data_IF_665384304392
#
_entry.id   IF_665384304392
#
_cell.length_a   1.000
_cell.length_b   1.000
_cell.length_c   1.000
_cell.angle_alpha   90.00
_cell.angle_beta   90.00
_cell.angle_gamma   90.00
#
_symmetry.space_group_name_H-M   'P 1'
#
loop_
_entity.id
_entity.type
_entity.pdbx_description
1 polymer ?
#
# COMPACT_ATOMS: atom_id res chain seq x y z
N UNK A 1 -5.55 -28.80 3.44
CA UNK A 1 -4.84 -29.56 4.73
C UNK A 1 -5.15 -28.01 5.98
N UNK A 2 -4.95 -28.50 7.06
CA UNK A 2 -4.50 -27.36 7.79
C UNK A 2 -3.37 -26.88 8.14
N UNK A 3 -3.59 -25.41 8.22
CA UNK A 3 -2.11 -24.42 8.38
C UNK A 3 -2.17 -24.86 9.33
N UNK A 4 -0.53 -25.29 9.49
CA UNK A 4 0.64 -25.59 10.81
C UNK A 4 1.30 -24.38 11.00
N UNK A 5 0.57 -24.21 12.54
CA UNK A 5 1.59 -22.55 12.88
C UNK A 5 2.74 -22.81 13.83
N UNK A 6 3.40 -22.15 13.68
CA UNK A 6 4.58 -22.14 15.19
C UNK A 6 4.83 -21.03 15.46
N UNK A 7 5.75 -20.93 16.94
CA UNK A 7 6.09 -19.45 16.98
C UNK A 7 7.59 -19.14 15.83
N UNK A 8 7.31 -17.74 15.64
CA UNK A 8 8.86 -17.13 15.33
C UNK A 8 9.34 -16.38 16.13
N UNK A 9 10.95 -16.20 16.21
CA UNK A 9 11.08 -14.64 16.91
C UNK A 9 11.18 -13.70 15.66
N UNK A 10 10.60 -12.66 15.92
CA UNK A 10 11.12 -11.14 15.39
C UNK A 10 12.08 -10.31 16.33
N UNK A 11 12.97 -9.47 15.69
CA UNK A 11 13.74 -8.64 16.14
C UNK A 11 15.18 -9.50 17.41
N UNK A 12 15.23 -10.38 16.87
CA UNK A 12 16.47 -10.95 17.70
C UNK A 12 15.54 -11.89 18.90
N UNK A 13 14.29 -11.80 19.00
CA UNK A 13 13.40 -12.57 20.31
C UNK A 13 12.79 -11.49 21.03
N UNK A 14 12.92 -9.83 20.38
CA UNK A 14 12.31 -8.99 21.02
C UNK A 14 10.74 -8.76 20.81
N UNK A 15 10.47 -9.72 20.06
CA UNK A 15 8.89 -9.71 19.86
C UNK A 15 8.30 -11.22 19.20
N UNK A 16 7.68 -11.79 19.60
CA UNK A 16 7.12 -13.12 19.32
C UNK A 16 5.75 -13.24 18.59
N UNK A 17 5.95 -13.94 17.71
CA UNK A 17 4.35 -14.36 16.84
C UNK A 17 4.01 -16.34 16.23
N UNK A 18 2.95 -16.02 16.21
CA UNK A 18 2.89 -17.39 15.65
C UNK A 18 2.40 -17.03 14.06
N UNK A 19 2.88 -17.84 13.46
CA UNK A 19 3.10 -17.74 11.48
C UNK A 19 2.77 -19.36 10.82
N UNK A 20 2.35 -19.70 9.80
CA UNK A 20 2.63 -20.67 8.95
C UNK A 20 3.71 -21.68 8.81
N UNK A 21 4.26 -22.28 8.99
CA UNK A 21 5.30 -22.83 9.44
C UNK A 21 6.08 -23.21 7.86
N UNK A 22 5.54 -23.27 6.75
CA UNK A 22 6.19 -23.17 5.36
C UNK A 22 6.90 -21.96 5.06
N UNK A 23 6.22 -20.86 5.56
CA UNK A 23 6.88 -19.31 5.51
C UNK A 23 8.42 -19.22 5.16
N UNK A 24 9.19 -18.89 4.65
CA UNK A 24 10.35 -18.82 4.02
C UNK A 24 10.79 -17.53 4.87
N UNK A 25 11.43 -17.52 5.76
CA UNK A 25 12.63 -15.79 5.79
C UNK A 25 12.96 -15.22 5.15
N UNK A 26 12.54 -14.18 4.80
CA UNK A 26 13.53 -13.30 3.61
C UNK A 26 14.91 -13.21 3.92
N UNK A 27 15.44 -13.22 5.12
CA UNK A 27 16.90 -12.50 6.03
C UNK A 27 17.53 -13.65 5.32
N UNK A 28 16.91 -15.10 4.89
CA UNK A 28 18.12 -15.78 4.66
C UNK A 28 18.80 -15.84 3.00
N UNK A 29 18.01 -15.07 2.44
CA UNK A 29 18.28 -14.80 0.66
C UNK A 29 18.71 -13.55 0.46
N UNK A 30 18.14 -12.36 1.40
CA UNK A 30 18.52 -11.23 0.72
C UNK A 30 18.87 -10.21 2.30
N UNK A 31 19.45 -9.04 2.59
CA UNK A 31 19.49 -8.30 3.52
C UNK A 31 18.66 -7.61 3.59
N UNK A 32 17.54 -7.73 4.73
CA UNK A 32 15.97 -6.35 4.96
C UNK A 32 16.62 -5.19 6.20
N UNK A 33 16.24 -4.34 5.77
CA UNK A 33 16.12 -3.62 6.78
C UNK A 33 15.77 -4.03 8.26
N UNK A 34 16.99 -3.41 9.53
CA UNK A 34 16.66 -4.04 10.61
C UNK A 34 15.52 -3.70 11.51
N UNK A 35 14.60 -2.54 10.75
CA UNK A 35 13.23 -2.45 11.47
C UNK A 35 12.01 -3.29 10.65
N UNK A 36 12.65 -4.48 9.85
CA UNK A 36 11.96 -4.86 9.01
C UNK A 36 12.21 -6.73 9.38
N UNK A 37 10.62 -7.30 9.28
CA UNK A 37 11.04 -8.82 8.90
C UNK A 37 10.05 -9.09 7.95
N UNK A 38 10.41 -10.30 7.04
CA UNK A 38 9.65 -10.49 5.87
C UNK A 38 9.97 -11.94 5.82
N UNK A 39 8.64 -12.31 5.80
CA UNK A 39 8.28 -13.45 5.20
C UNK A 39 7.33 -14.00 4.11
N UNK A 40 7.72 -15.04 3.23
CA UNK A 40 7.22 -15.07 2.10
C UNK A 40 6.86 -16.58 1.78
N UNK A 41 5.30 -16.76 1.38
CA UNK A 41 4.86 -18.36 1.11
C UNK A 41 5.76 -18.75 -0.16
N UNK A 42 6.14 -19.92 -0.38
CA UNK A 42 6.76 -20.58 -1.38
C UNK A 42 5.74 -21.00 -2.49
N UNK A 43 4.57 -20.54 -2.17
CA UNK A 43 3.57 -21.37 -3.24
C UNK A 43 2.92 -20.39 -3.64
N UNK A 44 2.43 -19.16 -3.17
CA UNK A 44 1.14 -18.59 -3.69
C UNK A 44 1.93 -17.04 -3.83
N UNK A 45 3.27 -16.61 -3.22
CA UNK A 45 4.19 -15.55 -3.82
C UNK A 45 3.38 -14.67 -2.90
N UNK A 46 2.61 -14.72 -1.63
CA UNK A 46 1.93 -14.13 -0.71
C UNK A 46 3.24 -13.51 0.35
N UNK A 47 2.82 -11.74 0.74
CA UNK A 47 4.18 -11.69 1.48
C UNK A 47 3.57 -11.14 2.97
N UNK A 48 4.22 -11.57 4.08
CA UNK A 48 3.96 -11.30 5.49
C UNK A 48 4.89 -10.06 5.75
N UNK A 49 4.84 -8.48 5.96
CA UNK A 49 6.20 -8.24 6.71
C UNK A 49 5.87 -7.56 7.65
N UNK A 50 6.63 -7.00 8.51
CA UNK A 50 6.48 -6.00 9.93
C UNK A 50 7.65 -5.88 9.62
N UNK A 51 6.82 -4.66 10.46
CA UNK A 51 7.60 -3.18 10.17
C UNK A 51 7.38 -2.37 11.61
N UNK A 52 8.45 -1.55 12.21
CA UNK A 52 8.39 -1.09 13.42
C UNK A 52 9.03 0.18 12.73
N UNK A 53 7.63 1.42 12.72
CA UNK A 53 7.96 2.70 12.81
C UNK A 53 7.47 4.00 13.79
N UNK A 54 8.44 4.83 13.06
CA UNK A 54 8.17 6.29 13.79
C UNK A 54 6.46 6.16 14.00
N UNK A 55 5.99 7.08 15.44
CA UNK A 55 4.65 7.12 15.21
C UNK A 55 4.03 8.50 14.51
N UNK A 56 3.01 7.76 13.93
CA UNK A 56 2.90 9.28 13.02
C UNK A 56 1.83 10.17 13.80
N UNK A 57 2.41 11.48 14.29
CA UNK A 57 1.51 12.75 15.05
C UNK A 57 0.12 13.37 14.02
N UNK A 58 -0.75 13.12 14.85
CA UNK A 58 -1.84 14.35 14.67
C UNK A 58 -1.52 15.54 13.79
N UNK A 59 -1.55 15.65 12.36
CA UNK A 59 -1.02 16.99 11.58
C UNK A 59 0.44 17.10 10.88
N UNK A 60 0.65 15.85 10.86
CA UNK A 60 1.90 15.31 10.22
C UNK A 60 1.72 14.66 9.00
N UNK A 61 0.25 14.40 8.72
CA UNK A 61 -0.28 13.28 7.84
C UNK A 61 -0.83 14.51 6.86
N UNK A 62 -0.95 16.06 7.44
CA UNK A 62 -1.75 16.85 6.36
C UNK A 62 -0.60 17.53 5.14
N UNK A 63 -0.70 17.30 3.87
CA UNK A 63 0.06 17.50 3.14
C UNK A 63 -0.24 19.13 3.33
N UNK A 64 1.25 19.67 3.68
CA UNK A 64 1.06 20.89 4.05
C UNK A 64 0.68 21.53 2.64
N UNK A 65 -0.42 22.76 3.39
CA UNK A 65 -1.16 24.03 1.94
C UNK A 65 0.08 24.65 2.29
N UNK A 66 0.65 24.35 1.51
CA UNK A 66 1.93 25.94 0.95
C UNK A 66 0.98 26.81 1.15
N UNK A 67 1.09 27.96 2.11
CA UNK A 67 0.23 29.10 2.18
C UNK A 67 0.80 30.12 1.18
N UNK A 68 0.84 29.62 -0.15
CA UNK A 68 1.13 30.95 -0.96
C UNK A 68 0.12 31.26 -1.89
N UNK A 69 0.03 32.44 -2.24
CA UNK A 69 -0.74 32.92 -3.00
C UNK A 69 -0.89 32.53 -4.56
N UNK A 70 -2.44 31.91 -4.46
CA UNK A 70 -3.47 31.53 -5.53
C UNK A 70 -2.82 32.47 -6.42
N UNK A 71 -2.12 32.36 -7.76
CA UNK A 71 -2.61 33.18 -9.31
C UNK A 71 -3.36 32.38 -9.87
N UNK A 72 -4.41 33.06 -10.10
CA UNK A 72 -5.30 32.28 -11.23
C UNK A 72 -5.31 33.84 -12.75
N UNK A 73 -4.77 33.06 -13.50
CA UNK A 73 -5.12 34.42 -14.21
C UNK A 73 -5.91 33.81 -15.75
N UNK A 74 -7.13 34.48 -15.94
CA UNK A 74 -8.17 34.06 -16.82
C UNK A 74 -8.03 35.33 -18.00
N UNK A 75 -7.84 34.76 -19.68
CA UNK A 75 -8.14 35.62 -20.59
C UNK A 75 -9.33 35.07 -21.45
N UNK A 76 -10.28 35.99 -21.71
CA UNK A 76 -11.16 35.34 -22.77
C UNK A 76 -11.41 36.72 -23.74
N UNK A 77 -11.16 36.11 -24.90
CA UNK A 77 -11.55 37.05 -26.02
C UNK A 77 -12.89 36.55 -26.62
N UNK A 78 -13.60 38.29 -26.64
CA UNK A 78 -14.80 38.04 -27.13
C UNK A 78 -14.64 37.58 -28.83
N UNK A 79 -16.24 37.52 -29.36
CA UNK A 79 -15.82 37.40 -31.10
C UNK A 79 -15.44 38.49 -31.94
N UNK A 80 -16.02 39.97 -31.44
CA UNK A 80 -15.10 41.21 -32.12
C UNK A 80 -13.95 40.91 -31.80
N UNK A 81 -13.07 40.10 -31.23
CA UNK A 81 -11.53 40.82 -31.60
C UNK A 81 -11.23 41.15 -30.40
N UNK A 82 -12.12 41.72 -29.55
CA UNK A 82 -11.68 42.21 -27.84
C UNK A 82 -11.15 41.24 -26.69
N UNK A 83 -9.80 41.14 -26.09
CA UNK A 83 -9.46 40.24 -25.54
C UNK A 83 -9.34 40.82 -24.28
N UNK A 84 -9.83 40.18 -23.07
CA UNK A 84 -9.79 40.90 -21.74
C UNK A 84 -8.88 39.89 -20.97
N UNK A 85 -7.91 40.09 -19.87
CA UNK A 85 -7.30 39.32 -19.15
C UNK A 85 -7.78 39.76 -17.32
N UNK A 86 -8.10 38.41 -17.00
CA UNK A 86 -8.64 39.28 -15.53
C UNK A 86 -7.24 37.89 -14.63
N UNK A 87 -6.73 38.93 -13.62
CA UNK A 87 -5.75 37.58 -13.24
C UNK A 87 -6.25 38.18 -11.81
N UNK A 88 -6.41 37.04 -10.80
CA UNK A 88 -6.98 37.39 -9.34
C UNK A 88 -6.23 36.50 -8.59
N UNK A 89 -5.50 37.50 -7.64
CA UNK A 89 -4.66 36.44 -6.41
C UNK A 89 -5.58 36.33 -5.63
N UNK A 90 -5.92 34.93 -5.25
CA UNK A 90 -6.24 34.57 -3.73
C UNK A 90 -4.90 34.82 -2.84
N UNK A 91 -5.45 35.49 -1.23
CA UNK A 91 -4.41 35.40 0.09
C UNK A 91 -5.72 34.96 0.67
N UNK A 92 -5.87 33.16 1.23
CA UNK A 92 -6.30 32.38 2.16
C UNK A 92 -5.69 32.88 3.34
N UNK A 93 -6.13 34.41 4.01
CA UNK A 93 -5.70 34.57 4.97
C UNK A 93 -6.71 33.76 6.27
N UNK A 94 -6.14 33.17 7.11
CA UNK A 94 -6.85 32.66 8.34
C UNK A 94 -6.46 33.76 8.95
N UNK A 95 -7.92 34.50 9.53
CA UNK A 95 -8.49 35.31 10.10
C UNK A 95 -7.63 34.93 11.65
N UNK A 96 -6.13 35.15 12.04
CA UNK A 96 -6.12 35.00 13.68
C UNK A 96 -6.38 36.09 14.26
N UNK A 97 -7.87 36.22 14.47
CA UNK A 97 -8.09 36.58 16.00
C UNK A 97 -9.39 36.11 17.23
N UNK A 98 -9.44 35.70 17.99
CA UNK A 98 -10.14 35.06 18.70
C UNK A 98 -10.06 33.65 19.08
N UNK A 99 -9.17 33.14 20.87
CA UNK A 99 -9.26 31.80 21.07
C UNK A 99 -9.62 30.36 19.87
N UNK A 100 -8.68 30.35 19.66
CA UNK A 100 -9.18 28.87 18.46
C UNK A 100 -8.67 27.64 19.37
N UNK A 101 -10.64 27.30 20.59
CA UNK A 101 -9.94 26.21 20.74
C UNK A 101 -9.84 25.43 19.65
N UNK A 102 -8.86 24.94 19.52
CA UNK A 102 -8.39 23.44 18.71
C UNK A 102 -9.65 22.55 18.94
N UNK A 103 -10.60 22.59 18.61
CA UNK A 103 -11.80 21.64 18.13
C UNK A 103 -10.61 20.41 18.33
N UNK A 104 -10.40 19.77 19.30
CA UNK A 104 -9.80 18.31 19.59
C UNK A 104 -9.74 17.37 18.87
N UNK A 105 -9.83 16.99 17.81
CA UNK A 105 -9.93 15.94 16.66
C UNK A 105 -10.41 14.64 17.73
N UNK A 106 -11.33 13.79 17.66
CA UNK A 106 -10.99 12.18 18.64
C UNK A 106 -9.88 11.24 18.14
N UNK A 107 -9.53 11.22 19.14
CA UNK A 107 -8.24 10.21 19.18
C UNK A 107 -8.02 9.46 17.81
N UNK A 108 -9.43 8.26 18.05
CA UNK A 108 -9.74 7.57 17.15
C UNK A 108 -9.88 8.20 15.89
N UNK A 109 -10.40 9.62 15.25
CA UNK A 109 -9.51 9.78 13.78
C UNK A 109 -8.46 9.92 13.24
N UNK A 110 -7.71 10.43 14.55
CA UNK A 110 -6.03 10.63 14.14
C UNK A 110 -5.88 9.11 13.98
N UNK A 111 -5.93 8.40 14.87
CA UNK A 111 -5.74 6.81 14.83
C UNK A 111 -5.88 6.22 13.23
N UNK A 112 -7.38 6.42 13.21
CA UNK A 112 -7.33 6.17 11.72
C UNK A 112 -7.06 6.78 10.21
N UNK A 113 -6.30 7.85 10.41
CA UNK A 113 -5.50 8.65 9.67
C UNK A 113 -4.30 8.07 10.03
N UNK A 114 -3.93 7.31 10.50
CA UNK A 114 -2.15 7.14 11.24
C UNK A 114 -2.52 5.61 10.09
N UNK A 115 -3.13 5.07 10.31
CA UNK A 115 -3.86 3.42 10.01
C UNK A 115 -3.81 3.42 7.96
N UNK A 116 -4.14 4.67 7.59
CA UNK A 116 -4.46 4.93 6.33
C UNK A 116 -2.89 5.23 5.69
N UNK A 117 -2.51 6.51 6.36
CA UNK A 117 -0.99 6.69 6.42
C UNK A 117 0.10 5.52 6.45
N UNK A 118 0.17 4.83 6.80
CA UNK A 118 1.32 3.58 6.90
C UNK A 118 0.66 2.22 6.12
N UNK A 119 -0.64 2.65 5.53
CA UNK A 119 -1.11 1.50 4.16
C UNK A 119 -0.44 1.96 2.89
N UNK A 120 -0.64 3.81 2.80
CA UNK A 120 -0.52 3.95 1.47
C UNK A 120 1.18 4.37 1.38
N UNK A 121 1.80 4.61 2.74
CA UNK A 121 3.61 5.21 2.63
C UNK A 121 3.97 4.07 1.26
N UNK A 122 4.15 2.78 1.63
CA UNK A 122 4.74 1.88 0.59
C UNK A 122 3.97 2.12 -0.22
N UNK A 123 3.36 2.56 -1.20
CA UNK A 123 3.11 2.67 -1.95
C UNK A 123 3.83 4.22 -3.02
N UNK A 124 4.44 3.89 -4.20
CA UNK A 124 5.46 4.58 -4.58
C UNK A 124 5.10 4.26 -6.05
N UNK A 125 5.04 5.80 -6.90
CA UNK A 125 5.10 5.48 -8.45
C UNK A 125 5.52 4.44 -8.90
N UNK A 126 4.79 4.07 -10.29
CA UNK A 126 3.94 3.92 -10.62
C UNK A 126 2.74 3.97 -10.06
N UNK A 127 2.56 3.11 -8.94
CA UNK A 127 2.07 2.11 -8.18
C UNK A 127 0.61 3.03 -7.58
N UNK A 128 -0.66 2.44 -7.46
CA UNK A 128 -2.03 3.50 -6.77
C UNK A 128 -2.83 2.69 -6.22
N UNK A 129 -3.73 3.14 -5.15
CA UNK A 129 -4.92 2.60 -4.58
C UNK A 129 -5.80 2.52 -5.43
N UNK A 130 -6.14 1.10 -6.35
CA UNK A 130 -7.28 0.97 -6.75
C UNK A 130 -8.43 1.82 -6.47
N UNK A 131 -8.76 1.56 -5.46
CA UNK A 131 -9.97 2.66 -4.65
C UNK A 131 -10.16 3.05 -3.24
N UNK A 132 -10.83 3.70 -2.82
CA UNK A 132 -10.76 4.83 -1.80
C UNK A 132 -10.65 3.42 -0.25
N UNK A 133 -9.30 3.89 0.21
CA UNK A 133 -9.18 3.38 1.36
C UNK A 133 -10.85 3.23 2.32
N UNK A 134 -11.21 2.21 2.96
CA UNK A 134 -12.59 2.11 4.27
C UNK A 134 -11.94 2.83 5.18
N UNK A 135 -12.88 3.04 6.58
CA UNK A 135 -12.25 3.40 7.12
C UNK A 135 -11.79 1.88 8.12
N UNK A 136 -10.95 2.02 8.85
CA UNK A 136 -10.30 0.99 9.43
C UNK A 136 -10.81 0.54 10.61
N UNK A 137 -10.95 -0.81 11.14
CA UNK A 137 -11.93 -1.66 11.74
C UNK A 137 -10.97 -1.83 13.06
N UNK A 138 -11.35 -0.75 14.41
CA UNK A 138 -10.81 -1.49 15.62
C UNK A 138 -10.73 -2.48 15.89
N UNK A 139 -9.54 -3.00 16.32
CA UNK A 139 -8.84 -4.21 16.80
C UNK A 139 -8.42 -4.22 18.60
N UNK A 140 -8.48 -5.33 19.27
CA UNK A 140 -8.24 -5.69 20.12
C UNK A 140 -7.18 -7.04 20.20
N UNK A 141 -5.86 -6.16 20.65
CA UNK A 141 -4.97 -7.58 20.37
C UNK A 141 -5.00 -8.34 21.80
N UNK A 142 -4.92 -9.53 21.59
CA UNK A 142 -5.28 -10.85 22.61
C UNK A 142 -4.13 -10.75 23.23
N UNK A 143 -2.78 -10.82 23.10
CA UNK A 143 -1.76 -10.56 24.28
C UNK A 143 -1.23 -9.59 25.07
N UNK A 144 -1.37 -10.00 26.15
CA UNK A 144 -1.39 -8.99 27.23
C UNK A 144 -0.43 -7.35 27.32
N UNK A 145 0.94 -8.00 26.27
CA UNK A 145 1.89 -6.97 26.23
C UNK A 145 1.19 -5.80 25.37
N UNK A 146 0.07 -6.48 24.34
CA UNK A 146 -0.55 -5.13 23.22
C UNK A 146 -1.74 -4.82 23.71
N UNK A 147 -2.64 -5.73 24.91
CA UNK A 147 -3.88 -5.47 24.73
C UNK A 147 -4.15 -3.77 25.18
N UNK A 148 -3.23 -3.35 25.54
CA UNK A 148 -4.11 -1.71 26.34
C UNK A 148 -3.39 -0.99 25.19
N UNK A 149 -3.01 -0.74 24.03
CA UNK A 149 -2.32 -0.19 22.96
C UNK A 149 -3.21 -0.46 21.97
N UNK A 150 -4.03 0.91 21.58
CA UNK A 150 -4.84 1.04 20.19
C UNK A 150 -4.32 0.20 18.86
N UNK A 151 -5.33 -0.98 18.34
CA UNK A 151 -4.86 -1.50 16.78
C UNK A 151 -6.45 -1.53 15.95
N UNK A 152 -6.19 -1.49 14.70
CA UNK A 152 -6.82 -0.95 13.53
C UNK A 152 -6.37 -1.65 12.42
N UNK A 153 -7.57 -2.38 11.50
CA UNK A 153 -7.12 -3.44 10.37
C UNK A 153 -7.66 -2.55 9.54
N UNK A 154 -6.62 -2.48 8.10
CA UNK A 154 -7.32 -2.01 7.08
C UNK A 154 -7.24 -2.99 5.90
N UNK A 155 -8.20 -2.80 4.88
CA UNK A 155 -7.75 -3.85 3.47
C UNK A 155 -7.81 -2.88 2.53
N UNK A 156 -7.36 -3.30 1.16
CA UNK A 156 -7.31 -2.43 0.35
C UNK A 156 -7.12 -3.17 -1.04
N UNK A 157 -7.01 -2.42 -2.07
CA UNK A 157 -6.07 -3.11 -3.35
C UNK A 157 -4.97 -2.11 -3.81
N UNK A 158 -3.85 -2.27 -4.67
CA UNK A 158 -2.77 -1.76 -4.94
C UNK A 158 -2.96 -1.91 -5.97
N UNK A 159 -2.77 -1.36 -7.12
CA UNK A 159 -2.45 -1.31 -9.14
C UNK A 159 -0.93 -1.41 -8.72
N UNK A 160 -0.38 -2.46 -8.85
CA UNK A 160 1.34 -2.48 -8.94
C UNK A 160 1.80 -2.59 -10.58
N UNK A 161 2.43 -1.51 -10.94
CA UNK A 161 3.17 -1.73 -12.14
C UNK A 161 4.13 -2.62 -12.53
N UNK A 162 3.91 -3.59 -13.14
CA UNK A 162 4.89 -4.19 -13.16
C UNK A 162 6.12 -3.81 -14.84
N UNK A 163 7.45 -3.23 -14.11
CA UNK A 163 8.13 -2.51 -15.11
C UNK A 163 8.64 -3.89 -16.43
N UNK A 164 8.15 -3.56 -17.36
CA UNK A 164 8.02 -4.24 -18.75
C UNK A 164 9.65 -4.55 -18.76
N UNK A 165 9.84 -5.91 -18.80
CA UNK A 165 11.72 -6.48 -18.92
C UNK A 165 11.88 -5.55 -20.23
N UNK A 166 12.91 -5.21 -20.07
CA UNK A 166 14.17 -4.23 -20.92
C UNK A 166 14.54 -4.91 -22.20
N UNK A 167 13.15 -4.35 -22.92
CA UNK A 167 13.62 -5.45 -24.63
C UNK A 167 14.93 -5.48 -24.99
N UNK A 168 15.83 -6.10 -24.71
CA UNK A 168 17.11 -5.97 -25.17
C UNK A 168 17.66 -5.58 -26.50
N UNK A 169 18.10 -4.42 -27.05
CA UNK A 169 17.81 -4.04 -28.04
C UNK A 169 18.80 -4.84 -29.62
N UNK A 170 19.37 -5.69 -28.72
CA UNK A 170 20.26 -6.52 -29.53
C UNK A 170 19.86 -7.75 -30.13
N UNK A 171 18.67 -8.16 -30.43
CA UNK A 171 18.39 -9.16 -31.18
C UNK A 171 18.06 -8.88 -32.64
N UNK A 172 18.74 -8.39 -33.55
CA UNK A 172 18.74 -8.50 -35.09
C UNK A 172 19.06 -9.88 -35.48
N UNK A 173 17.64 -10.24 -35.86
CA UNK A 173 18.04 -11.29 -36.95
C UNK A 173 16.79 -11.15 -37.63
N UNK A 174 17.60 -10.24 -39.15
CA UNK A 174 17.34 -10.04 -40.39
C UNK A 174 16.20 -10.62 -41.27
N UNK A 175 14.65 -9.80 -41.65
CA UNK A 175 14.57 -10.24 -42.95
C UNK A 175 14.21 -8.66 -44.10
N UNK A 176 14.83 -9.07 -44.73
CA UNK A 176 14.58 -8.60 -46.63
C UNK A 176 13.61 -7.46 -46.51
N UNK A 177 14.32 -6.23 -47.12
CA UNK A 177 13.49 -5.55 -48.18
C UNK A 177 12.16 -5.50 -49.02
N UNK A 178 11.42 -4.23 -49.33
CA UNK A 178 10.80 -4.16 -50.12
C UNK A 178 10.32 -2.77 -50.27
N UNK A 179 10.36 -1.95 -50.76
CA UNK A 179 10.30 -0.53 -51.31
C UNK A 179 9.07 -0.23 -51.39
N UNK A 180 8.54 1.30 -51.05
CA UNK A 180 7.28 1.79 -51.37
C UNK A 180 6.67 2.78 -50.37
N UNK A 181 6.56 4.24 -50.73
CA UNK A 181 5.78 5.32 -50.42
C UNK A 181 5.81 5.72 -48.80
N UNK A 182 6.44 6.78 -48.55
CA UNK A 182 6.04 7.73 -48.19
C UNK A 182 4.94 8.42 -47.62
N UNK A 183 4.23 8.15 -46.33
CA UNK A 183 3.69 8.48 -45.66
C UNK A 183 3.65 9.23 -44.32
N UNK A 184 3.81 10.79 -44.65
CA UNK A 184 3.78 11.50 -43.26
C UNK A 184 2.40 11.35 -42.50
N UNK A 185 2.69 10.38 -41.38
CA UNK A 185 1.29 10.10 -40.33
C UNK A 185 1.89 10.50 -39.42
N UNK A 186 1.30 11.55 -38.68
CA UNK A 186 1.10 12.26 -37.34
C UNK A 186 1.03 11.09 -36.07
N UNK A 187 2.30 10.68 -35.02
CA UNK A 187 1.84 9.78 -33.98
C UNK A 187 0.80 10.14 -33.11
N UNK A 188 -0.26 9.94 -33.25
CA UNK A 188 -1.03 9.69 -32.01
C UNK A 188 -1.03 8.26 -32.04
N UNK A 189 -0.06 9.19 -30.51
CA UNK A 189 -0.28 7.66 -29.65
C UNK A 189 -1.14 7.31 -28.75
N UNK A 190 -2.19 6.81 -29.51
CA UNK A 190 -3.16 5.92 -28.67
C UNK A 190 -2.94 5.56 -27.58
N UNK A 191 -3.37 5.71 -26.21
CA UNK A 191 -3.03 4.76 -25.26
C UNK A 191 -3.04 3.51 -25.23
N UNK A 192 -2.51 2.65 -25.58
CA UNK A 192 -2.46 0.74 -25.82
C UNK A 192 -3.22 0.62 -24.72
N UNK A 193 -3.92 -0.89 -24.51
CA UNK A 193 -4.93 -1.02 -23.47
C UNK A 193 -5.13 -1.80 -22.38
N UNK A 194 -3.34 -1.96 -22.42
CA UNK A 194 -3.29 -2.98 -21.57
C UNK A 194 -1.44 -2.63 -20.98
N UNK A 195 -1.45 -1.51 -19.93
CA UNK A 195 -0.52 -1.92 -19.00
C UNK A 195 -0.96 -2.73 -18.07
N UNK A 196 -0.61 -4.03 -18.12
CA UNK A 196 -1.06 -4.85 -17.10
C UNK A 196 -1.08 -4.85 -15.33
N UNK A 197 -1.49 -3.91 -15.05
CA UNK A 197 -0.86 -3.52 -13.74
C UNK A 197 -1.73 -4.39 -12.88
N UNK A 198 -0.49 -5.12 -12.08
CA UNK A 198 -0.71 -6.26 -11.38
C UNK A 198 -1.46 -6.01 -10.01
N UNK A 199 -3.03 -6.66 -10.08
CA UNK A 199 -3.78 -6.18 -8.67
C UNK A 199 -2.73 -7.20 -7.65
N UNK A 200 -2.65 -6.38 -6.39
CA UNK A 200 -2.42 -6.94 -4.98
C UNK A 200 -3.30 -6.83 -3.99
N UNK A 201 -3.75 -7.51 -3.22
CA UNK A 201 -4.66 -6.96 -1.81
C UNK A 201 -3.95 -7.26 -0.90
N UNK A 202 -3.90 -6.41 -0.66
CA UNK A 202 -3.00 -6.08 1.38
C UNK A 202 -4.18 -5.55 2.02
N UNK A 203 -4.02 -7.03 3.14
CA UNK A 203 -4.44 -6.50 4.37
C UNK A 203 -3.22 -6.10 5.26
N UNK A 204 -3.59 -4.83 6.11
CA UNK A 204 -2.71 -4.30 7.05
C UNK A 204 -3.35 -3.86 9.02
N UNK A 205 -2.49 -4.63 9.66
CA UNK A 205 -2.77 -4.20 10.80
C UNK A 205 -1.96 -3.15 11.29
N UNK A 206 -2.32 -2.18 11.97
CA UNK A 206 -1.51 -1.25 12.90
C UNK A 206 -1.68 -1.12 14.34
N UNK A 207 -0.72 -1.42 15.23
CA UNK A 207 -0.76 -1.14 16.53
C UNK A 207 -0.12 0.39 16.87
N UNK A 208 -0.66 1.59 18.24
CA UNK A 208 -0.19 2.35 17.97
C UNK A 208 0.51 2.34 19.78
N UNK A 209 1.61 2.27 19.28
CA UNK A 209 2.81 2.34 20.59
C UNK A 209 2.97 3.98 21.15
N UNK A 210 2.05 4.77 21.06
CA UNK A 210 2.32 6.01 21.67
C UNK A 210 3.32 6.44 22.90
N UNK A 211 3.65 5.27 23.96
CA UNK A 211 4.45 5.48 24.91
C UNK A 211 5.97 5.72 24.45
N UNK A 212 6.07 5.09 23.18
CA UNK A 212 7.83 4.41 22.41
C UNK A 212 7.50 5.09 21.74
N UNK A 213 6.89 6.14 21.34
CA UNK A 213 6.62 6.96 19.90
C UNK A 213 6.87 5.98 18.67
N UNK A 214 6.39 4.79 18.86
CA UNK A 214 6.39 3.93 17.64
C UNK A 214 4.95 3.26 16.97
N UNK A 215 5.20 2.94 15.96
CA UNK A 215 3.82 2.18 15.15
C UNK A 215 4.10 1.06 14.41
N UNK A 216 3.85 -0.24 15.44
CA UNK A 216 4.33 -1.40 14.71
C UNK A 216 3.39 -2.06 13.93
N UNK A 217 3.60 -2.44 12.28
CA UNK A 217 2.67 -2.51 11.36
C UNK A 217 3.23 -4.06 10.78
N UNK A 218 2.41 -4.74 10.49
CA UNK A 218 2.06 -5.82 9.84
C UNK A 218 1.33 -5.93 8.53
N UNK A 219 1.62 -5.89 7.60
CA UNK A 219 1.17 -6.00 6.12
C UNK A 219 1.24 -7.90 5.52
N UNK A 220 0.07 -7.94 4.83
CA UNK A 220 -0.35 -9.17 4.01
C UNK A 220 -0.40 -8.94 2.28
N UNK A 221 0.13 -9.55 1.67
CA UNK A 221 0.07 -9.21 0.33
C UNK A 221 -0.19 -10.21 -0.35
N UNK A 222 -1.11 -10.15 -1.09
CA UNK A 222 -1.90 -11.52 -1.90
C UNK A 222 -2.00 -10.94 -3.10
N UNK A 223 -0.59 -11.40 -4.25
CA UNK A 223 -0.69 -11.03 -5.69
C UNK A 223 -1.61 -11.83 -6.45
N UNK A 224 -2.92 -11.16 -6.58
CA UNK A 224 -4.25 -11.15 -7.30
C UNK A 224 -3.50 -11.76 -8.67
N UNK A 225 -2.92 -11.17 -9.52
CA UNK A 225 -2.20 -11.50 -10.85
C UNK A 225 -1.96 -12.92 -10.80
N UNK A 226 -1.60 -13.14 -10.20
CA UNK A 226 -0.43 -14.54 -9.96
C UNK A 226 -1.54 -15.75 -9.76
N UNK A 227 -2.63 -15.30 -9.40
CA UNK A 227 -4.15 -15.98 -9.55
C UNK A 227 -4.64 -16.63 -10.60
N UNK A 228 -5.11 -15.31 -11.51
CA UNK A 228 -5.52 -14.85 -12.55
C UNK A 228 -4.69 -16.06 -13.17
N UNK A 229 -3.24 -15.54 -13.89
CA UNK A 229 -2.86 -15.94 -14.68
C UNK A 229 -1.86 -17.82 -14.15
N UNK A 230 -2.12 -18.48 -13.37
CA UNK A 230 -2.21 -20.08 -12.85
C UNK A 230 -3.41 -20.50 -13.28
N UNK A 231 -4.48 -19.36 -12.77
CA UNK A 231 -5.80 -20.53 -13.41
C UNK A 231 -5.84 -20.47 -14.92
N UNK A 232 -5.45 -19.46 -15.63
CA UNK A 232 -5.54 -19.20 -17.09
C UNK A 232 -4.83 -20.40 -17.65
N UNK A 233 -3.55 -20.73 -17.14
CA UNK A 233 -2.70 -21.83 -17.50
C UNK A 233 -3.55 -23.10 -17.15
N UNK A 234 -4.20 -23.05 -15.75
CA UNK A 234 -4.87 -24.07 -15.53
C UNK A 234 -5.85 -24.46 -16.36
N UNK A 235 -6.48 -23.73 -17.59
CA UNK A 235 -7.68 -23.91 -18.34
C UNK A 235 -8.84 -23.32 -18.20
N UNK A 236 -9.07 -22.35 -16.74
CA UNK A 236 -10.07 -22.09 -16.30
C UNK A 236 -10.36 -20.70 -17.39
N UNK A 237 -11.53 -20.42 -17.18
CA UNK A 237 -12.46 -18.98 -18.28
C UNK A 237 -11.90 -17.78 -17.18
N UNK A 238 -11.89 -16.91 -18.16
CA UNK A 238 -11.69 -15.74 -16.68
C UNK A 238 -13.06 -15.01 -16.28
N UNK A 239 -14.42 -15.62 -17.15
CA UNK A 239 -15.21 -15.12 -16.35
C UNK A 239 -15.87 -16.53 -15.37
N UNK A 240 -15.19 -17.72 -15.62
CA UNK A 240 -15.39 -18.64 -14.42
C UNK A 240 -15.02 -18.41 -12.88
N UNK A 241 -16.06 -18.54 -12.25
CA UNK A 241 -15.92 -18.62 -10.71
C UNK A 241 -14.65 -19.39 -10.16
N UNK A 242 -14.10 -19.86 -10.83
CA UNK A 242 -12.59 -21.60 -10.63
C UNK A 242 -11.58 -19.89 -9.65
N UNK A 243 -11.38 -18.70 -10.63
CA UNK A 243 -10.31 -17.88 -10.58
C UNK A 243 -10.62 -17.19 -9.44
N UNK A 244 -11.87 -16.48 -9.26
CA UNK A 244 -12.84 -15.90 -8.18
C UNK A 244 -12.21 -16.71 -6.73
N UNK A 245 -12.53 -17.87 -7.29
CA UNK A 245 -12.85 -18.98 -5.56
C UNK A 245 -11.54 -19.00 -5.14
N UNK A 246 -10.47 -19.47 -6.13
CA UNK A 246 -9.01 -19.65 -5.69
C UNK A 246 -8.51 -18.35 -4.93
N UNK A 247 -8.51 -16.95 -5.60
CA UNK A 247 -8.39 -15.61 -5.04
C UNK A 247 -8.93 -15.88 -3.86
N UNK A 248 -10.06 -16.05 -3.75
CA UNK A 248 -11.10 -15.89 -2.52
C UNK A 248 -10.59 -17.32 -1.30
N UNK A 249 -10.26 -18.31 -1.60
CA UNK A 249 -9.42 -18.61 -0.86
C UNK A 249 -8.29 -18.41 -0.30
N UNK A 250 -7.16 -17.79 -1.18
CA UNK A 250 -6.48 -17.04 -0.28
C UNK A 250 -6.30 -15.89 0.13
N UNK A 251 -7.06 -14.64 -0.18
CA UNK A 251 -7.70 -13.66 0.62
C UNK A 251 -8.12 -14.07 1.91
N UNK A 252 -8.84 -15.35 2.08
CA UNK A 252 -9.74 -16.19 3.57
C UNK A 252 -8.28 -16.39 4.16
N UNK A 253 -7.27 -17.14 3.29
CA UNK A 253 -6.07 -17.85 4.31
C UNK A 253 -5.25 -16.57 5.23
N UNK A 254 -4.97 -15.71 4.14
CA UNK A 254 -4.62 -14.26 4.75
C UNK A 254 -5.41 -13.73 5.50
N UNK A 255 -6.55 -13.75 5.51
CA UNK A 255 -7.41 -13.24 7.07
C UNK A 255 -7.10 -13.71 8.05
N UNK A 256 -6.94 -15.40 7.96
CA UNK A 256 -6.88 -16.01 9.11
C UNK A 256 -5.35 -16.15 9.78
N UNK A 257 -4.42 -15.89 8.67
CA UNK A 257 -3.23 -15.30 9.15
C UNK A 257 -3.02 -14.36 10.26
N UNK A 258 -3.96 -13.14 9.28
CA UNK A 258 -3.77 -11.88 10.34
C UNK A 258 -4.52 -11.93 11.52
N UNK A 259 -5.50 -12.81 11.58
CA UNK A 259 -6.11 -13.42 13.08
C UNK A 259 -5.45 -13.48 13.81
N UNK A 260 -4.66 -14.67 13.44
CA UNK A 260 -3.54 -15.13 14.45
C UNK A 260 -2.40 -14.50 14.93
N UNK A 261 -1.98 -13.37 14.16
CA UNK A 261 -0.84 -12.35 13.94
C UNK A 261 -1.77 -11.50 15.36
N UNK A 262 -2.91 -11.03 15.26
CA UNK A 262 -3.59 -10.60 16.06
C UNK A 262 -3.71 -11.14 17.54
N UNK A 263 -3.91 -12.30 17.81
CA UNK A 263 -4.05 -13.09 18.41
C UNK A 263 -2.55 -13.70 19.34
N UNK A 264 -1.37 -13.96 18.66
CA UNK A 264 -0.69 -13.84 19.20
C UNK A 264 0.87 -13.36 18.95
N UNK A 265 0.82 -12.36 18.44
CA UNK A 265 1.69 -11.42 18.68
C UNK A 265 1.81 -10.35 19.87
N UNK A 266 3.23 -10.57 20.61
CA UNK A 266 3.47 -10.38 21.62
C UNK A 266 4.87 -9.30 21.12
N UNK A 267 4.76 -8.60 22.55
CA UNK A 267 5.80 -7.74 22.92
C UNK A 267 6.76 -8.28 24.06
N UNK A 268 8.10 -9.26 24.07
CA UNK A 268 8.63 -9.95 24.67
C UNK A 268 9.94 -9.11 25.42
N UNK A 269 10.37 -7.95 25.04
CA UNK A 269 11.20 -7.07 25.57
C UNK A 269 11.18 -5.65 24.75
N UNK A 270 10.98 -5.33 25.66
CA UNK A 270 10.34 -3.35 25.57
C UNK A 270 11.63 -2.62 25.47
N UNK A 271 13.18 -2.86 25.87
CA UNK A 271 14.52 -2.37 25.28
C UNK A 271 14.01 -2.01 23.28
N UNK A 272 13.58 -2.77 22.76
CA UNK A 272 13.89 -2.66 21.31
C UNK A 272 13.29 -1.33 21.12
N UNK A 273 12.21 -0.53 21.84
CA UNK A 273 11.58 0.67 21.69
C UNK A 273 12.41 1.95 22.22
N UNK A 274 13.63 1.83 22.71
CA UNK A 274 14.39 2.67 23.93
C UNK A 274 13.27 2.72 25.02
N UNK A 275 12.69 1.87 25.59
CA UNK A 275 11.36 2.32 26.43
C UNK A 275 11.97 1.79 27.77
#
# INVERSE_FOLDING_TARGET
MATTYGVRQLYGGAITVELPVDLIDSSDIRQIPDHQEVFLSPTTLTSIIFEINDYVRPGATAPSPSPGPTTTTSTTTTPDGTTTTTTTTAVSQVIVNGSAAQLQRPQEELDAEAAKYHFTDVIAPPDTLAAPLPNPQPVKMIDPSLASYPAYMLAGNIHSDEMAPRRNPNSSQSQSQGAGARTTASSSSSPSPARLASLVHQLALLVRLQPCNADLCVRINVPVKEFVEAGQRAGATPDGGAIEAMIAQEVGHARDVLARVVGTLAVRDWHLFNA
#
